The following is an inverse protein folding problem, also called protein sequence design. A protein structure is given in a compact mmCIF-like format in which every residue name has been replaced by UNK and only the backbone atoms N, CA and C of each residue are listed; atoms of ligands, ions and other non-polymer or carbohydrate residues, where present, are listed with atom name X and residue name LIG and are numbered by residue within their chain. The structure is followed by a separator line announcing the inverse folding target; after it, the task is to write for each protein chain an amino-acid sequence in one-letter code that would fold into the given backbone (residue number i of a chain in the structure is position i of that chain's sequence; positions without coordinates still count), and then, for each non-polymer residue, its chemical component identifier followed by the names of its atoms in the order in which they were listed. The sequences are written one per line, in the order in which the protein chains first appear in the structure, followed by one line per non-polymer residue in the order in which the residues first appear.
data_IF_269888629936
#
_entry.id   IF_269888629936
#
_cell.length_a   1.000
_cell.length_b   1.000
_cell.length_c   1.000
_cell.angle_alpha   90.00
_cell.angle_beta   90.00
_cell.angle_gamma   90.00
#
_symmetry.space_group_name_H-M   'P 1'
#
loop_
_entity.id
_entity.type
_entity.pdbx_description
1 polymer ?
#
# COMPACT_ATOMS: atom_id res chain seq x y z
N UNK A 1 8.28 26.13 36.04
CA UNK A 1 8.21 24.97 36.40
C UNK A 1 8.42 23.71 35.40
N UNK A 2 9.84 23.56 35.36
CA UNK A 2 10.33 22.58 34.37
C UNK A 2 10.54 21.15 34.90
N UNK A 3 9.64 20.18 33.46
CA UNK A 3 9.39 18.56 34.30
C UNK A 3 11.21 18.30 33.89
N UNK A 4 11.59 17.40 34.90
CA UNK A 4 13.34 16.60 34.83
C UNK A 4 13.01 15.87 33.37
N UNK A 5 13.70 16.01 32.56
CA UNK A 5 14.33 15.17 31.60
C UNK A 5 14.22 13.84 32.11
N UNK A 6 13.15 12.70 31.01
CA UNK A 6 13.15 11.29 31.14
C UNK A 6 14.26 10.64 30.55
N UNK A 7 15.51 10.04 31.74
CA UNK A 7 16.70 9.18 31.49
C UNK A 7 15.83 8.18 31.22
N UNK A 8 15.31 6.97 30.30
CA UNK A 8 15.48 5.56 29.91
C UNK A 8 16.49 5.04 30.59
N UNK A 9 16.65 4.66 31.65
CA UNK A 9 17.88 3.85 31.62
C UNK A 9 17.73 2.50 31.36
N UNK A 10 18.65 2.27 29.71
CA UNK A 10 18.47 1.00 29.12
C UNK A 10 19.40 0.18 29.72
N UNK A 11 18.76 -0.44 31.20
CA UNK A 11 19.67 -1.53 30.97
C UNK A 11 20.02 -2.75 30.14
N UNK A 12 21.21 -3.00 29.70
CA UNK A 12 21.85 -3.81 28.82
C UNK A 12 21.22 -5.34 29.12
N UNK A 13 19.60 -5.56 28.30
CA UNK A 13 19.29 -7.08 28.09
C UNK A 13 20.30 -8.00 27.84
N UNK A 14 21.39 -8.66 28.99
CA UNK A 14 21.43 -9.51 28.19
C UNK A 14 20.72 -10.90 27.34
N UNK A 15 20.66 -10.50 26.30
CA UNK A 15 19.79 -10.43 25.07
C UNK A 15 20.96 -11.53 23.77
N UNK A 16 20.41 -12.80 24.28
CA UNK A 16 21.85 -13.97 23.50
C UNK A 16 20.86 -14.00 22.33
N UNK A 17 21.08 -12.52 21.62
CA UNK A 17 20.25 -13.08 19.82
C UNK A 17 21.32 -13.88 19.34
N UNK A 18 21.46 -15.08 18.98
CA UNK A 18 21.53 -16.10 18.30
C UNK A 18 21.78 -15.49 16.76
N UNK A 19 22.28 -14.71 16.26
CA UNK A 19 22.50 -13.74 15.05
C UNK A 19 22.60 -14.74 13.87
N UNK A 20 21.08 -15.04 13.33
CA UNK A 20 20.95 -15.86 12.26
C UNK A 20 21.55 -15.63 11.05
N UNK A 21 22.20 -16.46 10.96
CA UNK A 21 23.46 -16.72 9.35
C UNK A 21 22.82 -16.41 8.32
N UNK A 22 21.64 -16.19 7.82
CA UNK A 22 21.09 -15.70 6.52
C UNK A 22 20.81 -14.19 6.16
N UNK A 23 21.81 -13.34 6.72
CA UNK A 23 21.88 -12.10 5.99
C UNK A 23 23.17 -11.85 4.99
N UNK A 24 22.87 -12.06 3.88
CA UNK A 24 24.01 -12.17 2.78
C UNK A 24 23.98 -10.71 2.28
N UNK A 25 23.14 -9.63 2.51
CA UNK A 25 23.07 -8.38 2.39
C UNK A 25 23.21 -6.82 3.40
N UNK A 26 23.34 -7.14 4.82
CA UNK A 26 23.45 -6.12 5.50
C UNK A 26 24.53 -6.82 6.58
N UNK A 27 24.67 -5.50 7.59
CA UNK A 27 25.75 -5.52 7.98
C UNK A 27 25.26 -6.00 9.35
N UNK A 28 25.67 -7.22 9.64
CA UNK A 28 25.15 -7.50 11.25
C UNK A 28 25.09 -7.15 12.16
N UNK A 29 25.52 -5.97 12.36
CA UNK A 29 25.84 -5.12 13.52
C UNK A 29 24.46 -4.38 13.44
N UNK A 30 23.99 -3.76 12.60
CA UNK A 30 22.73 -2.83 12.24
C UNK A 30 21.51 -3.95 12.46
N UNK A 31 21.64 -5.23 12.35
CA UNK A 31 20.52 -5.87 12.11
C UNK A 31 20.04 -6.48 13.84
N UNK A 32 21.10 -6.72 14.55
CA UNK A 32 21.48 -7.03 15.78
C UNK A 32 21.10 -5.88 16.33
N UNK A 33 21.26 -5.22 16.34
CA UNK A 33 20.63 -3.21 16.73
C UNK A 33 19.08 -3.57 16.55
N UNK A 34 19.16 -3.17 15.27
CA UNK A 34 17.71 -2.97 15.35
C UNK A 34 16.53 -4.21 15.92
N UNK A 35 17.14 -5.32 15.84
CA UNK A 35 16.06 -6.24 16.53
C UNK A 35 16.01 -6.49 18.06
N UNK A 36 17.25 -5.89 18.66
CA UNK A 36 17.24 -5.80 20.02
C UNK A 36 16.46 -4.19 20.67
N UNK A 37 16.04 -3.42 19.85
CA UNK A 37 15.51 -2.27 19.82
C UNK A 37 13.61 -2.91 19.73
N UNK A 38 13.77 -3.40 18.52
CA UNK A 38 12.15 -3.83 18.60
C UNK A 38 12.07 -4.97 19.61
N UNK A 39 12.52 -5.68 20.32
CA UNK A 39 12.56 -6.91 21.09
C UNK A 39 12.10 -5.59 22.41
N UNK A 40 12.87 -4.39 22.69
CA UNK A 40 12.25 -4.22 23.89
C UNK A 40 11.08 -3.50 23.65
N UNK A 41 10.22 -3.65 22.72
CA UNK A 41 8.58 -3.39 23.08
C UNK A 41 8.16 -4.41 23.01
N UNK A 42 8.38 -5.33 22.92
CA UNK A 42 7.64 -6.78 23.26
C UNK A 42 6.69 -7.09 24.68
N UNK A 43 7.55 -6.20 25.47
CA UNK A 43 6.92 -6.41 26.96
C UNK A 43 5.82 -5.28 27.22
N UNK A 44 5.95 -4.20 26.18
CA UNK A 44 4.67 -2.72 26.36
C UNK A 44 3.76 -3.61 26.01
N UNK A 45 2.22 -2.52 26.64
CA UNK A 45 1.19 -2.69 25.97
C UNK A 45 0.36 -1.85 24.93
N UNK A 46 0.36 -2.60 23.98
CA UNK A 46 0.02 -2.15 22.66
C UNK A 46 -0.57 -0.80 22.17
N UNK A 47 -1.45 -0.56 23.34
CA UNK A 47 -1.92 0.96 23.23
C UNK A 47 -1.14 1.59 23.55
N UNK A 48 -0.15 1.78 25.10
CA UNK A 48 0.80 2.50 25.49
C UNK A 48 1.64 2.90 24.21
N UNK A 49 2.25 1.70 23.69
CA UNK A 49 3.02 1.59 22.28
C UNK A 49 2.42 2.49 21.40
N UNK A 50 1.37 2.71 20.75
CA UNK A 50 0.60 3.62 20.18
C UNK A 50 0.47 4.94 20.23
N UNK A 51 0.12 4.85 21.39
CA UNK A 51 0.38 6.35 22.38
C UNK A 51 1.98 6.83 21.61
N UNK A 52 2.65 6.24 22.26
CA UNK A 52 4.08 7.00 22.22
C UNK A 52 4.12 7.37 20.68
N UNK A 53 3.88 6.33 20.10
CA UNK A 53 4.01 6.01 18.47
C UNK A 53 3.39 7.61 17.73
N UNK A 54 2.18 7.64 18.14
CA UNK A 54 1.45 8.77 17.54
C UNK A 54 2.48 10.32 17.92
N UNK A 55 2.60 10.58 19.45
CA UNK A 55 3.61 11.22 19.53
C UNK A 55 4.77 12.04 19.20
N UNK A 56 5.74 10.66 18.70
CA UNK A 56 6.92 11.11 18.30
C UNK A 56 6.72 11.17 16.92
N UNK A 57 6.13 10.55 16.41
CA UNK A 57 6.14 10.35 14.94
C UNK A 57 5.63 12.09 14.16
N UNK A 58 6.97 12.83 13.67
CA UNK A 58 6.10 13.83 13.04
C UNK A 58 5.29 14.13 12.05
N UNK A 59 5.18 13.05 11.36
CA UNK A 59 4.18 12.63 10.17
C UNK A 59 2.91 12.51 10.47
N UNK A 60 2.85 12.42 11.87
CA UNK A 60 1.42 11.64 12.31
C UNK A 60 0.31 12.58 11.89
N UNK A 61 0.14 13.89 12.07
CA UNK A 61 -0.94 14.72 12.03
C UNK A 61 -1.32 14.53 10.20
N UNK A 62 -0.86 13.56 9.45
CA UNK A 62 -1.00 13.60 7.74
C UNK A 62 -2.66 13.18 7.52
N UNK A 63 -1.80 12.00 8.71
CA UNK A 63 -3.26 10.89 8.58
C UNK A 63 -3.67 10.28 7.23
N UNK A 64 -4.90 10.35 7.40
CA UNK A 64 -5.63 10.02 5.91
C UNK A 64 -6.53 11.30 5.21
N UNK A 65 -6.15 12.42 5.51
CA UNK A 65 -7.10 13.46 5.49
C UNK A 65 -8.68 13.29 4.95
N UNK A 66 -8.88 13.11 3.72
CA UNK A 66 -9.96 13.27 3.32
C UNK A 66 -10.83 12.13 2.79
N UNK A 67 -9.97 10.79 2.58
CA UNK A 67 -9.17 9.63 2.21
C UNK A 67 -9.80 8.54 3.26
N UNK A 68 -10.25 7.06 2.82
CA UNK A 68 -10.50 6.41 3.27
C UNK A 68 -9.73 5.54 4.86
N UNK A 69 -8.19 5.73 4.48
CA UNK A 69 -7.23 5.63 5.10
C UNK A 69 -5.82 6.37 5.10
N UNK A 70 -4.88 6.02 5.53
CA UNK A 70 -3.67 6.64 5.78
C UNK A 70 -2.86 6.09 4.54
N UNK A 71 -2.90 4.78 3.69
CA UNK A 71 -2.66 4.31 2.84
C UNK A 71 -2.96 4.91 1.33
N UNK A 72 -4.29 5.73 1.05
CA UNK A 72 -4.18 6.52 0.00
C UNK A 72 -3.06 7.62 0.26
N UNK A 73 -2.74 8.40 1.32
CA UNK A 73 -2.01 9.46 1.74
C UNK A 73 -0.19 8.98 0.93
N UNK A 74 -0.27 7.80 1.36
CA UNK A 74 1.41 6.66 0.96
C UNK A 74 1.44 6.68 -0.82
N UNK A 75 -0.05 6.76 -1.35
CA UNK A 75 0.26 6.86 -3.11
C UNK A 75 0.03 8.10 -3.09
N UNK A 76 -0.38 9.02 -2.08
CA UNK A 76 -0.26 10.67 -3.20
C UNK A 76 0.91 11.10 -2.94
N UNK A 77 1.84 10.53 -1.72
CA UNK A 77 3.49 11.20 -1.57
C UNK A 77 4.28 10.31 -2.83
N UNK A 78 4.12 9.12 -2.71
CA UNK A 78 4.84 8.02 -4.05
C UNK A 78 4.57 9.06 -5.01
N UNK A 79 3.38 9.06 -5.69
CA UNK A 79 3.01 9.82 -6.84
C UNK A 79 3.70 10.84 -7.16
N UNK A 80 3.69 11.73 -6.13
CA UNK A 80 4.19 13.29 -6.22
C UNK A 80 6.02 13.09 -6.34
N UNK A 81 6.51 12.27 -5.27
CA UNK A 81 7.82 12.01 -5.15
C UNK A 81 8.29 11.46 -6.51
N UNK A 82 7.89 10.56 -7.18
CA UNK A 82 8.20 10.25 -8.76
C UNK A 82 7.48 10.68 -9.91
N UNK A 83 7.00 12.26 -9.65
CA UNK A 83 6.87 13.42 -10.57
C UNK A 83 5.89 12.93 -11.76
N UNK A 84 4.64 12.22 -10.32
CA UNK A 84 3.25 11.48 -11.16
C UNK A 84 3.39 10.09 -12.01
N UNK A 85 4.70 9.33 -12.03
CA UNK A 85 4.39 8.51 -12.74
C UNK A 85 3.42 7.35 -12.91
N UNK A 86 2.53 7.64 -11.88
CA UNK A 86 1.36 6.45 -11.69
C UNK A 86 -0.05 6.94 -12.53
N UNK A 87 -0.20 8.36 -12.08
CA UNK A 87 -1.25 9.29 -13.01
C UNK A 87 -1.06 9.84 -13.77
N UNK A 88 -0.03 10.21 -14.67
CA UNK A 88 0.54 10.74 -15.88
C UNK A 88 1.85 10.10 -16.02
N UNK A 89 1.86 8.88 -15.82
CA UNK A 89 2.37 7.85 -17.01
C UNK A 89 3.29 8.42 -18.16
N UNK A 90 4.65 8.61 -18.47
CA UNK A 90 4.95 8.70 -19.66
C UNK A 90 5.84 8.02 -20.31
N UNK A 91 6.33 8.22 -21.81
CA UNK A 91 7.06 7.27 -22.27
C UNK A 91 8.72 7.82 -22.63
N UNK A 92 9.55 6.85 -23.21
CA UNK A 92 11.18 6.89 -22.91
C UNK A 92 11.39 8.71 -23.06
N UNK A 93 10.91 9.69 -24.10
CA UNK A 93 11.13 10.58 -24.55
C UNK A 93 10.06 11.61 -23.68
N UNK A 94 10.00 11.28 -22.54
CA UNK A 94 9.38 12.05 -21.51
C UNK A 94 7.99 12.80 -21.83
N UNK A 95 6.94 12.19 -22.83
CA UNK A 95 5.73 12.29 -23.51
C UNK A 95 4.80 11.59 -23.16
N UNK A 96 3.25 12.01 -22.18
CA UNK A 96 2.34 11.65 -21.79
C UNK A 96 2.02 10.51 -22.36
N UNK A 97 1.77 9.26 -22.03
CA UNK A 97 1.11 8.16 -22.80
C UNK A 97 -0.01 8.07 -22.73
N UNK A 98 -0.65 8.73 -21.91
CA UNK A 98 -2.42 9.19 -22.17
C UNK A 98 -2.46 11.01 -22.56
N UNK A 99 -3.19 10.99 -23.40
CA UNK A 99 -3.40 12.65 -23.84
C UNK A 99 -5.29 13.02 -22.93
N UNK A 100 -4.79 14.17 -22.05
CA UNK A 100 -5.93 14.50 -21.44
C UNK A 100 -7.60 14.63 -22.47
N UNK A 101 -7.12 14.52 -23.81
CA UNK A 101 -8.50 15.11 -24.90
C UNK A 101 -8.39 14.19 -25.48
N UNK A 102 -7.92 12.89 -25.68
CA UNK A 102 -8.37 11.64 -26.13
C UNK A 102 -9.71 10.87 -25.03
N UNK A 103 -10.11 9.89 -25.78
CA UNK A 103 -11.13 9.15 -24.64
C UNK A 103 -9.97 7.79 -24.07
N UNK A 104 -8.86 8.34 -24.01
CA UNK A 104 -7.59 7.19 -23.71
C UNK A 104 -7.96 6.92 -21.92
N UNK A 105 -8.42 5.75 -21.48
CA UNK A 105 -8.36 5.41 -20.01
C UNK A 105 -6.77 5.12 -19.45
N UNK A 106 -6.46 5.53 -17.99
CA UNK A 106 -5.62 4.86 -17.71
C UNK A 106 -6.26 3.41 -16.85
N UNK A 107 -5.62 2.76 -17.67
CA UNK A 107 -6.22 1.24 -16.67
C UNK A 107 -4.56 1.00 -15.75
N UNK A 108 -5.33 0.07 -14.64
CA UNK A 108 -4.28 0.31 -13.40
C UNK A 108 -4.79 -0.94 -12.59
N UNK A 109 -3.99 -1.42 -11.94
CA UNK A 109 -4.11 -3.42 -10.99
C UNK A 109 -3.81 -2.47 -9.56
N UNK A 110 -4.78 -3.13 -8.32
CA UNK A 110 -4.31 -3.07 -6.92
C UNK A 110 -4.46 -3.82 -6.56
N UNK A 111 -3.23 -4.86 -6.12
CA UNK A 111 -3.27 -6.22 -5.30
C UNK A 111 -3.14 -6.46 -3.88
N UNK A 112 -3.55 -7.20 -2.89
CA UNK A 112 -3.57 -6.80 -1.76
C UNK A 112 -4.27 -5.49 -0.77
N UNK A 113 -5.34 -5.13 -1.72
CA UNK A 113 -4.86 -3.72 -1.93
C UNK A 113 -6.27 -3.45 -0.79
N UNK A 114 -7.30 -3.84 -0.17
CA UNK A 114 -7.83 -4.00 0.88
C UNK A 114 -7.76 -2.91 1.99
N UNK A 115 -8.80 -1.62 2.66
CA UNK A 115 -9.88 -2.04 1.61
C UNK A 115 -10.11 -1.02 0.65
N UNK A 116 -8.51 -0.51 -0.08
CA UNK A 116 -9.05 0.40 -1.39
C UNK A 116 -8.22 1.49 -1.28
N UNK A 117 -7.62 1.79 0.01
CA UNK A 117 -6.89 3.59 -0.41
C UNK A 117 -6.48 4.00 -1.26
N UNK A 118 -5.25 3.03 -2.12
CA UNK A 118 -4.59 3.16 -3.37
C UNK A 118 -5.21 3.53 -4.16
N UNK A 119 -5.90 2.55 -4.67
CA UNK A 119 -7.15 3.19 -5.83
C UNK A 119 -8.07 4.07 -5.49
N UNK A 120 -8.30 4.46 -4.40
CA UNK A 120 -9.19 5.63 -3.99
C UNK A 120 -8.44 6.83 -4.65
N UNK A 121 -7.14 6.62 -4.28
CA UNK A 121 -6.16 8.34 -4.74
C UNK A 121 -5.83 8.06 -6.17
N UNK A 122 -6.08 7.09 -6.72
CA UNK A 122 -6.21 7.47 -8.01
C UNK A 122 -6.58 7.17 -8.81
N UNK A 123 -8.26 6.98 -8.54
CA UNK A 123 -9.37 7.48 -9.01
C UNK A 123 -10.08 9.01 -8.63
N UNK A 124 -9.52 9.14 -7.50
CA UNK A 124 -9.69 10.98 -7.29
C UNK A 124 -8.70 11.64 -8.03
N UNK A 125 -7.67 11.21 -8.12
CA UNK A 125 -6.50 12.06 -9.04
C UNK A 125 -7.18 12.07 -10.11
N UNK A 126 -7.95 11.07 -11.17
CA UNK A 126 -8.05 10.67 -12.46
C UNK A 126 -9.24 10.75 -12.59
N UNK A 127 -10.47 11.20 -11.75
CA UNK A 127 -11.77 11.03 -12.04
C UNK A 127 -11.82 9.72 -13.00
N UNK A 128 -13.02 10.52 -13.95
CA UNK A 128 -13.99 9.29 -14.51
C UNK A 128 -12.51 8.58 -16.14
N UNK A 129 -11.07 9.57 -16.18
CA UNK A 129 -10.23 8.58 -17.33
C UNK A 129 -9.12 7.44 -16.65
N UNK A 130 -9.96 6.88 -15.45
CA UNK A 130 -8.74 5.69 -15.28
C UNK A 130 -9.93 4.66 -14.59
N UNK A 131 -9.59 3.16 -15.17
CA UNK A 131 -10.39 2.12 -14.83
C UNK A 131 -9.28 1.51 -13.96
N UNK A 132 -9.58 1.13 -12.97
CA UNK A 132 -8.95 0.24 -12.18
C UNK A 132 -9.49 -1.69 -11.57
N UNK A 133 -8.69 -2.48 -11.75
CA UNK A 133 -8.72 -3.39 -11.44
C UNK A 133 -8.31 -4.13 -9.96
N UNK A 134 -8.98 -4.47 -9.26
CA UNK A 134 -8.24 -5.15 -7.93
C UNK A 134 -8.51 -6.54 -7.48
N UNK A 135 -7.39 -7.06 -6.67
CA UNK A 135 -7.73 -8.41 -5.78
C UNK A 135 -7.20 -8.62 -4.43
N UNK A 136 -7.91 -8.85 -3.76
CA UNK A 136 -7.45 -8.77 -2.31
C UNK A 136 -8.32 -9.99 -1.62
N UNK A 137 -7.98 -10.31 0.05
CA UNK A 137 -8.58 -11.56 0.52
C UNK A 137 -9.56 -11.28 0.94
N UNK A 138 -10.67 -12.05 0.58
CA UNK A 138 -12.21 -11.62 1.39
C UNK A 138 -11.98 -11.32 2.67
N UNK A 139 -13.36 -11.22 3.52
CA UNK A 139 -13.33 -10.72 4.70
C UNK A 139 -13.17 -9.46 5.55
N UNK A 140 -12.81 -9.24 6.58
CA UNK A 140 -12.69 -8.09 7.16
C UNK A 140 -12.25 -6.79 6.50
N UNK A 141 -11.33 -7.56 6.00
CA UNK A 141 -10.05 -6.44 5.55
C UNK A 141 -10.16 -6.35 3.94
N UNK A 142 -11.50 -6.88 3.29
CA UNK A 142 -12.30 -7.11 1.67
C UNK A 142 -11.79 -5.32 1.54
N UNK A 143 -12.46 -4.86 0.19
CA UNK A 143 -12.44 -3.88 -0.61
C UNK A 143 -13.92 -3.38 -0.05
N UNK A 144 -13.61 -1.57 0.37
CA UNK A 144 -14.78 -1.06 0.72
C UNK A 144 -15.42 0.03 -0.26
N UNK A 145 -16.07 -0.21 -1.24
CA UNK A 145 -15.96 1.16 -2.26
C UNK A 145 -16.82 1.24 -1.98
N UNK A 146 -17.60 1.28 -1.39
CA UNK A 146 -19.13 2.43 -0.88
C UNK A 146 -18.49 3.25 0.25
N UNK A 147 -17.40 3.11 0.78
CA UNK A 147 -16.42 4.06 1.84
C UNK A 147 -15.92 5.18 0.89
N UNK A 148 -15.34 4.88 -0.27
CA UNK A 148 -14.70 5.45 -1.39
C UNK A 148 -15.37 7.09 -0.89
N UNK A 149 -14.57 7.77 -0.41
CA UNK A 149 -14.94 9.80 -0.23
C UNK A 149 -15.32 10.18 -1.17
N UNK A 150 -14.02 10.09 -1.77
CA UNK A 150 -13.39 11.13 -2.71
C UNK A 150 -13.34 11.15 -4.02
N UNK A 151 -14.00 9.69 -4.65
CA UNK A 151 -13.98 8.37 -5.72
C UNK A 151 -14.90 8.00 -6.29
N UNK A 152 -15.71 8.32 -7.48
CA UNK A 152 -16.69 7.13 -7.82
C UNK A 152 -16.47 5.61 -7.97
N UNK A 153 -16.39 4.69 -7.41
CA UNK A 153 -15.92 3.38 -7.31
C UNK A 153 -16.56 2.29 -8.71
N UNK A 154 -17.43 3.10 -9.60
CA UNK A 154 -17.68 2.35 -10.35
C UNK A 154 -16.82 2.14 -11.43
N UNK A 155 -15.95 2.59 -11.89
CA UNK A 155 -14.42 2.84 -12.72
C UNK A 155 -13.34 1.44 -11.85
N UNK A 156 -13.79 0.66 -11.06
CA UNK A 156 -12.80 0.19 -9.92
C UNK A 156 -13.24 -1.61 -9.97
N UNK A 157 -12.64 -2.60 -10.41
CA UNK A 157 -13.69 -3.81 -10.53
C UNK A 157 -12.67 -4.87 -9.49
N UNK A 158 -13.53 -5.31 -8.81
CA UNK A 158 -12.71 -6.35 -7.89
C UNK A 158 -12.68 -7.72 -8.60
N UNK A 159 -12.09 -8.58 -8.19
CA UNK A 159 -12.32 -9.56 -9.07
C UNK A 159 -10.94 -10.41 -8.16
N UNK A 160 -11.53 -11.84 -7.93
CA UNK A 160 -11.56 -12.72 -6.66
C UNK A 160 -10.18 -13.96 -7.04
N UNK A 161 -10.00 -13.78 -8.08
CA UNK A 161 -9.28 -15.26 -9.15
C UNK A 161 -10.12 -15.95 -9.26
N UNK A 162 -9.86 -17.31 -9.65
CA UNK A 162 -10.70 -18.60 -9.74
C UNK A 162 -11.84 -18.42 -9.30
N UNK A 163 -13.34 -18.40 -9.90
CA UNK A 163 -15.00 -18.28 -9.90
C UNK A 163 -14.97 -16.55 -9.63
N UNK A 164 -14.29 -16.05 -10.34
CA UNK A 164 -14.39 -14.25 -10.86
C UNK A 164 -14.87 -13.35 -9.32
N UNK A 165 -15.89 -13.21 -9.20
CA UNK A 165 -16.42 -12.72 -7.82
C UNK A 165 -17.13 -13.65 -6.83
N UNK A 166 -16.85 -14.78 -7.16
CA UNK A 166 -17.41 -15.58 -5.70
C UNK A 166 -15.62 -16.42 -5.58
N UNK A 167 -14.77 -15.88 -5.89
CA UNK A 167 -13.01 -16.06 -5.36
C UNK A 167 -13.08 -15.65 -3.98
N UNK A 168 -11.92 -16.40 -3.66
CA UNK A 168 -11.07 -16.22 -2.35
C UNK A 168 -10.53 -14.53 -2.35
N UNK A 169 -9.62 -14.86 -3.13
CA UNK A 169 -8.65 -13.23 -3.54
C UNK A 169 -7.53 -13.65 -3.11
N UNK A 170 -7.16 -14.67 -3.06
CA UNK A 170 -5.97 -15.51 -2.22
C UNK A 170 -4.74 -14.99 -3.60
N UNK A 171 -4.15 -14.25 -3.29
CA UNK A 171 -3.01 -14.01 -4.52
C UNK A 171 -1.82 -15.37 -4.29
N UNK A 172 -1.96 -15.70 -3.15
CA UNK A 172 -0.61 -16.86 -3.41
C UNK A 172 -0.78 -18.25 -3.80
N UNK A 173 -2.24 -17.97 -4.36
CA UNK A 173 -2.64 -19.65 -5.18
C UNK A 173 -2.43 -19.32 -7.26
N UNK A 174 -1.95 -20.06 -7.58
CA UNK A 174 -1.52 -20.08 -9.06
C UNK A 174 -2.54 -19.91 -9.72
N UNK A 175 -3.70 -20.69 -9.31
CA UNK A 175 -5.12 -20.17 -9.91
C UNK A 175 -5.73 -18.96 -9.88
N UNK A 176 -5.69 -18.28 -9.30
CA UNK A 176 -6.19 -17.02 -8.68
C UNK A 176 -5.04 -16.04 -9.90
N UNK A 177 -3.73 -16.16 -9.48
CA UNK A 177 -2.95 -15.51 -10.36
C UNK A 177 -3.09 -15.57 -11.55
N UNK A 178 -3.34 -16.91 -12.59
CA UNK A 178 -3.55 -17.04 -13.64
C UNK A 178 -4.71 -16.22 -14.00
N UNK A 179 -6.13 -16.52 -13.33
CA UNK A 179 -7.42 -15.99 -13.49
C UNK A 179 -7.72 -14.51 -13.24
N UNK A 180 -6.92 -13.64 -11.94
CA UNK A 180 -6.42 -12.11 -12.75
C UNK A 180 -5.73 -11.64 -13.59
N UNK A 181 -4.60 -12.51 -13.72
CA UNK A 181 -4.07 -11.58 -15.13
C UNK A 181 -4.92 -11.27 -16.46
N UNK A 182 -5.71 -13.36 -16.47
CA UNK A 182 -6.61 -12.99 -17.88
C UNK A 182 -7.38 -12.36 -18.23
N UNK A 183 -7.88 -11.84 -16.56
CA UNK A 183 -9.49 -11.23 -16.66
C UNK A 183 -8.99 -9.52 -17.03
N UNK A 184 -7.49 -9.24 -16.23
CA UNK A 184 -6.68 -7.68 -16.67
C UNK A 184 -6.31 -7.87 -18.07
N UNK A 185 -6.17 -8.96 -18.39
CA UNK A 185 -5.78 -9.02 -20.31
C UNK A 185 -6.80 -8.43 -20.92
N UNK A 186 -7.79 -8.83 -20.67
CA UNK A 186 -9.21 -9.61 -21.74
C UNK A 186 -9.99 -7.86 -21.61
N UNK A 187 -9.38 -7.20 -20.05
CA UNK A 187 -10.30 -5.69 -20.57
C UNK A 187 -9.28 -4.50 -20.52
N UNK A 188 -8.25 -4.98 -21.48
CA UNK A 188 -6.82 -3.99 -21.36
C UNK A 188 -6.55 -3.97 -23.28
N UNK A 189 -7.71 -4.30 -24.16
CA UNK A 189 -7.08 -4.92 -25.17
C UNK A 189 -5.86 -6.11 -25.83
N UNK A 190 -5.38 -6.94 -24.57
CA UNK A 190 -4.58 -7.31 -24.21
C UNK A 190 -3.46 -7.39 -24.49
N UNK A 191 -3.02 -6.10 -23.74
CA UNK A 191 -1.84 -5.03 -23.39
C UNK A 191 -1.08 -4.72 -22.08
N UNK A 192 -2.41 -5.08 -20.53
CA UNK A 192 -2.44 -4.95 -19.45
C UNK A 192 -2.21 -3.27 -18.95
N UNK A 193 -2.06 -3.83 -17.66
CA UNK A 193 -2.04 -2.08 -16.89
C UNK A 193 -1.25 -0.91 -16.96
N UNK A 194 -0.90 0.46 -17.60
CA UNK A 194 0.11 0.95 -17.59
C UNK A 194 0.50 1.58 -15.84
N UNK A 195 0.04 0.45 -14.86
CA UNK A 195 0.79 0.29 -13.57
C UNK A 195 -0.08 -0.57 -12.52
N UNK A 196 0.82 -1.07 -11.79
CA UNK A 196 0.19 -1.86 -11.11
C UNK A 196 0.74 -1.36 -9.61
N UNK A 197 0.07 -1.57 -8.12
CA UNK A 197 0.10 -1.56 -6.86
C UNK A 197 -0.31 -2.84 -6.34
N UNK A 198 0.90 -2.74 -4.86
CA UNK A 198 0.85 -3.81 -4.23
C UNK A 198 0.70 -3.51 -2.83
N UNK A 199 0.32 -3.73 -1.88
CA UNK A 199 0.61 -3.19 -0.20
C UNK A 199 -0.14 -4.32 0.35
N UNK A 200 0.64 -5.70 0.38
CA UNK A 200 -0.08 -6.62 0.90
C UNK A 200 1.49 -7.40 2.19
#
# INVERSE_FOLDING_TARGET
MRLPPCVIHLRPPLCVIQCVSDFSFSITSVICVFLSLQSAFDELEGEEMRRARTRSNPYEMIRGVFFLNRAAMKMANIDHVFDYIFTNPKDSQGKPLLKDRDSELLYFADVCAGPGGFSEYVLWRKKWHAKGFGMTLKGPNDFKLEDFYSASSELFEPYYGEGGVDGDGDVTRPENITAFRNFVMDNTDHKGVHFMMADG
#
